data_IF_040907273729
#
_entry.id   IF_040907273729
#
_cell.length_a   1.000
_cell.length_b   1.000
_cell.length_c   1.000
_cell.angle_alpha   90.00
_cell.angle_beta   90.00
_cell.angle_gamma   90.00
#
_symmetry.space_group_name_H-M   'P 1'
#
loop_
_entity.id
_entity.type
_entity.pdbx_description
1 polymer ?
#
# COMPACT_ATOMS: atom_id res chain seq x y z
N UNK A 1 6.24 -16.20 14.23
CA UNK A 1 6.95 -15.29 13.97
C UNK A 1 6.29 -14.12 13.26
N UNK A 2 5.29 -13.74 14.47
CA UNK A 2 4.76 -12.53 13.65
C UNK A 2 4.20 -11.43 14.64
N UNK A 3 5.24 -11.03 14.52
CA UNK A 3 5.00 -9.34 15.80
C UNK A 3 4.38 -8.34 14.92
N UNK A 4 2.83 -8.16 15.35
CA UNK A 4 2.22 -7.23 14.81
C UNK A 4 2.48 -6.11 15.20
N UNK A 5 3.12 -5.16 15.06
CA UNK A 5 3.30 -3.85 15.97
C UNK A 5 1.72 -3.40 15.77
N UNK A 6 0.76 -3.13 16.65
CA UNK A 6 -0.77 -2.63 16.85
C UNK A 6 -0.51 -1.15 16.78
N UNK A 7 -0.51 -0.35 16.44
CA UNK A 7 -0.69 0.62 15.85
C UNK A 7 -1.91 1.53 16.75
N UNK A 8 -2.19 2.13 17.71
CA UNK A 8 -3.17 2.49 18.30
C UNK A 8 -4.25 2.48 17.87
N UNK A 9 -4.08 3.62 16.19
CA UNK A 9 -4.68 3.52 15.52
C UNK A 9 -4.65 3.34 13.95
N UNK A 10 -5.45 2.81 13.19
CA UNK A 10 -5.09 1.32 11.86
C UNK A 10 -6.60 2.04 11.08
N UNK A 11 -6.17 2.90 9.69
CA UNK A 11 -7.45 2.78 8.87
C UNK A 11 -6.68 1.84 7.97
N UNK A 12 -7.66 1.15 7.23
CA UNK A 12 -7.60 0.29 5.99
C UNK A 12 -8.80 0.40 4.92
N UNK A 13 -8.37 0.84 4.06
CA UNK A 13 -9.54 0.49 2.53
C UNK A 13 -9.06 -0.30 1.86
N UNK A 14 -10.15 -1.13 1.01
CA UNK A 14 -9.91 -2.05 -0.55
C UNK A 14 -10.25 -1.50 -1.48
N UNK A 15 -9.69 -1.26 -2.40
CA UNK A 15 -10.20 -1.25 -3.85
C UNK A 15 -10.11 -2.76 -4.35
N UNK A 16 -11.44 -2.68 -5.16
CA UNK A 16 -11.55 -3.73 -6.50
C UNK A 16 -11.23 -3.27 -8.02
N UNK A 17 -10.40 -3.89 -8.22
CA UNK A 17 -10.04 -3.63 -9.86
C UNK A 17 -9.52 -4.59 -10.74
N UNK A 18 -9.53 -5.21 -12.05
CA UNK A 18 -9.17 -5.60 -12.46
C UNK A 18 -7.81 -5.05 -13.10
N UNK A 19 -7.34 -3.84 -12.50
CA UNK A 19 -6.03 -3.67 -12.89
C UNK A 19 -5.35 -3.18 -11.22
N UNK A 20 -5.62 -3.36 -10.83
CA UNK A 20 -4.84 -4.02 -8.77
C UNK A 20 -3.28 -3.47 -9.26
N UNK A 21 -2.35 -3.95 -9.88
CA UNK A 21 -0.80 -4.05 -10.06
C UNK A 21 -0.77 -2.41 -10.57
N UNK A 22 -1.50 -2.09 -11.70
CA UNK A 22 -1.07 -0.81 -12.10
C UNK A 22 -1.65 0.09 -11.21
N UNK A 23 -2.34 0.40 -10.40
CA UNK A 23 -2.62 0.89 -9.69
C UNK A 23 -1.86 1.07 -8.12
N UNK A 24 -1.04 0.27 -8.04
CA UNK A 24 -0.20 0.01 -7.32
C UNK A 24 1.13 0.97 -7.65
N UNK A 25 1.69 0.44 -8.59
CA UNK A 25 2.61 1.34 -8.91
C UNK A 25 2.26 2.81 -9.49
N UNK A 26 1.06 3.17 -10.00
CA UNK A 26 0.76 4.58 -10.18
C UNK A 26 1.03 5.53 -8.94
N UNK A 27 0.11 4.41 -8.06
CA UNK A 27 0.34 5.74 -6.86
C UNK A 27 1.53 5.85 -5.92
N UNK A 28 2.51 4.47 -5.79
CA UNK A 28 3.36 4.50 -5.54
C UNK A 28 4.43 5.70 -6.00
N UNK A 29 4.29 5.52 -7.69
CA UNK A 29 5.29 6.63 -8.07
C UNK A 29 4.94 7.58 -8.24
N UNK A 30 3.71 8.26 -7.89
CA UNK A 30 3.34 9.53 -7.72
C UNK A 30 3.61 9.89 -6.10
N UNK A 31 4.02 9.49 -5.86
CA UNK A 31 4.04 9.68 -3.67
C UNK A 31 5.58 10.04 -3.56
N UNK A 32 6.44 9.29 -4.47
CA UNK A 32 7.91 8.78 -4.81
C UNK A 32 8.32 10.24 -5.42
N UNK A 33 7.42 11.28 -5.89
CA UNK A 33 7.92 12.36 -5.88
C UNK A 33 8.18 13.35 -4.94
N UNK A 34 7.67 13.18 -3.95
CA UNK A 34 7.20 14.32 -2.77
C UNK A 34 8.32 13.20 -1.51
N UNK A 35 7.49 11.87 -1.06
CA UNK A 35 8.27 11.03 0.18
C UNK A 35 8.77 9.86 -0.48
N UNK A 36 9.56 9.62 0.15
CA UNK A 36 10.04 8.18 -0.07
C UNK A 36 9.28 7.01 -0.45
N UNK A 37 9.11 6.48 -1.28
CA UNK A 37 8.50 5.20 -1.23
C UNK A 37 9.43 3.88 -2.24
N UNK A 38 8.48 2.84 -1.61
CA UNK A 38 9.28 1.66 -2.44
C UNK A 38 7.76 0.68 -2.99
N UNK A 39 8.37 0.14 -4.39
CA UNK A 39 7.31 -0.98 -4.45
C UNK A 39 7.96 -1.78 -5.73
N UNK A 40 7.36 -2.95 -5.50
CA UNK A 40 6.93 -4.28 -6.37
C UNK A 40 6.08 -4.92 -7.03
N UNK A 41 6.03 -6.35 -7.68
CA UNK A 41 4.91 -5.55 -8.77
C UNK A 41 3.89 -6.21 -7.55
N UNK A 42 3.83 -6.94 -6.12
CA UNK A 42 2.50 -6.91 -5.53
C UNK A 42 2.40 -6.12 -4.07
N UNK A 43 3.48 -5.45 -4.02
CA UNK A 43 3.71 -4.57 -2.51
C UNK A 43 4.45 -3.26 -3.06
N UNK A 44 3.81 -2.56 -1.88
CA UNK A 44 4.41 -0.96 -1.98
C UNK A 44 4.42 -0.72 -0.65
N UNK A 45 5.24 0.44 -0.17
CA UNK A 45 5.66 0.90 1.21
C UNK A 45 5.32 3.10 0.67
N UNK A 46 5.09 3.89 1.48
CA UNK A 46 5.23 4.98 1.30
C UNK A 46 5.36 5.67 3.20
N UNK A 47 6.39 6.24 2.81
CA UNK A 47 6.68 7.07 4.51
C UNK A 47 6.81 8.09 4.37
N UNK A 48 5.06 8.41 4.74
CA UNK A 48 5.03 9.71 4.98
C UNK A 48 5.62 10.13 6.32
N UNK A 49 5.56 12.00 6.85
CA UNK A 49 6.08 11.99 7.96
C UNK A 49 5.42 11.83 9.41
N UNK A 50 3.94 11.67 9.41
CA UNK A 50 3.09 11.13 9.94
C UNK A 50 2.78 9.66 10.24
N UNK A 51 3.41 8.92 9.29
CA UNK A 51 3.17 7.57 9.59
C UNK A 51 3.67 6.60 7.92
N UNK A 52 4.15 5.31 8.28
CA UNK A 52 4.10 4.54 6.74
C UNK A 52 2.48 3.87 6.75
N UNK A 53 2.30 3.99 5.33
CA UNK A 53 1.29 3.65 4.45
C UNK A 53 2.05 2.40 3.66
N UNK A 54 1.06 1.20 3.93
CA UNK A 54 1.49 -0.29 3.07
C UNK A 54 0.47 -0.56 2.25
N UNK A 55 0.70 -0.50 0.97
CA UNK A 55 -0.60 -1.37 -0.26
C UNK A 55 0.04 -2.76 -0.90
N UNK A 56 -1.03 -4.07 -0.90
CA UNK A 56 -0.69 -4.84 -1.09
C UNK A 56 -1.88 -5.39 -1.95
N UNK A 57 -1.22 -5.83 -2.88
CA UNK A 57 -2.18 -6.40 -3.80
C UNK A 57 -2.71 -7.93 -3.83
N UNK A 58 -3.71 -8.89 -4.29
CA UNK A 58 -4.38 -9.50 -4.44
C UNK A 58 -4.89 -10.18 -5.75
N UNK A 59 -3.94 -10.25 -6.70
CA UNK A 59 -4.57 -10.51 -7.76
C UNK A 59 -6.14 -11.79 -7.85
N UNK A 60 -5.45 -12.81 -7.44
CA UNK A 60 -6.98 -13.56 -6.82
C UNK A 60 -8.03 -12.89 -6.75
N UNK A 61 -8.10 -12.01 -5.72
CA UNK A 61 -9.46 -11.53 -5.70
C UNK A 61 -9.60 -9.61 -6.08
N UNK A 62 -8.58 -9.80 -7.17
CA UNK A 62 -8.41 -8.50 -7.81
C UNK A 62 -8.78 -7.54 -7.03
N UNK A 63 -7.81 -7.20 -6.01
CA UNK A 63 -8.09 -6.20 -4.58
C UNK A 63 -6.35 -5.31 -4.90
N UNK A 64 -6.31 -4.22 -4.59
CA UNK A 64 -5.93 -3.67 -3.85
C UNK A 64 -6.36 -2.68 -2.60
N UNK A 65 -5.21 -3.64 -1.04
CA UNK A 65 -5.51 -2.89 0.00
C UNK A 65 -4.41 -1.45 0.79
N UNK A 66 -5.00 -0.74 1.12
CA UNK A 66 -4.26 0.26 1.67
C UNK A 66 -4.52 -0.05 3.27
N UNK A 67 -3.15 0.33 4.15
CA UNK A 67 -3.15 0.13 5.59
C UNK A 67 -2.55 1.54 6.24
N UNK A 68 -3.01 2.58 6.81
CA UNK A 68 -2.06 3.51 7.20
C UNK A 68 -2.03 3.84 8.80
#
# INVERSE_FOLDING_TARGET
>A
MSSQFQALYQSQATLHSEHVVKYLVTLCRHFARKVPATWDETQGQIEFPVGVTTLTVCEKNQTLTFVC
#
